data_IF_111833318120
#
_entry.id   IF_111833318120
#
_cell.length_a   1.000
_cell.length_b   1.000
_cell.length_c   1.000
_cell.angle_alpha   90.00
_cell.angle_beta   90.00
_cell.angle_gamma   90.00
#
_symmetry.space_group_name_H-M   'P 1'
#
loop_
_entity.id
_entity.type
_entity.pdbx_description
1 polymer ?
#
# COMPACT_ATOMS: atom_id res chain seq x y z
N UNK A 1 14.80 4.17 8.76
CA UNK A 1 15.04 2.15 8.99
C UNK A 1 15.87 1.80 9.37
N UNK A 2 17.34 2.20 8.23
CA UNK A 2 18.56 1.62 8.97
C UNK A 2 19.19 2.21 9.95
N UNK A 3 19.07 3.09 10.68
CA UNK A 3 19.49 3.68 11.79
C UNK A 3 19.12 3.18 13.07
N UNK A 4 17.88 3.08 12.99
CA UNK A 4 16.99 1.87 13.97
C UNK A 4 17.64 0.79 13.82
N UNK A 5 17.76 0.41 12.63
CA UNK A 5 18.00 -1.18 12.79
C UNK A 5 19.34 -1.30 13.41
N UNK A 6 20.05 -0.34 13.26
CA UNK A 6 21.45 -0.58 13.71
C UNK A 6 21.37 -0.42 14.96
N UNK A 7 20.88 0.72 15.81
CA UNK A 7 20.84 0.57 17.35
C UNK A 7 20.16 -0.81 18.02
N UNK A 8 19.46 -1.21 17.16
CA UNK A 8 18.96 -2.56 18.02
C UNK A 8 20.00 -3.54 18.05
N UNK A 9 20.67 -3.63 16.78
CA UNK A 9 21.88 -4.81 16.65
C UNK A 9 22.98 -4.23 17.43
N UNK A 10 23.51 -2.92 17.19
CA UNK A 10 24.06 -2.71 18.67
C UNK A 10 23.78 -3.02 19.76
N UNK A 11 22.91 -2.75 20.35
CA UNK A 11 22.39 -3.19 21.68
C UNK A 11 22.09 -4.97 21.97
N UNK A 12 21.75 -5.43 21.04
CA UNK A 12 21.60 -6.93 21.19
C UNK A 12 23.28 -7.20 21.02
N UNK A 13 23.99 -7.02 20.69
CA UNK A 13 25.71 -7.48 20.19
C UNK A 13 26.62 -6.68 21.67
N UNK A 14 26.12 -6.03 22.29
CA UNK A 14 27.20 -5.29 23.59
C UNK A 14 26.67 -6.29 24.70
N UNK A 15 25.82 -6.88 24.32
CA UNK A 15 24.99 -7.41 25.99
C UNK A 15 26.07 -9.21 25.75
N UNK A 16 26.58 -9.21 25.30
CA UNK A 16 27.68 -10.55 25.18
C UNK A 16 28.35 -11.07 26.63
N UNK A 17 28.59 -10.02 27.29
CA UNK A 17 29.98 -10.12 28.54
C UNK A 17 29.75 -10.88 29.33
N UNK A 18 28.10 -11.00 29.22
CA UNK A 18 27.42 -11.45 31.07
C UNK A 18 26.26 -12.13 30.89
N UNK A 19 26.39 -13.87 31.47
CA UNK A 19 25.37 -14.46 31.29
C UNK A 19 24.33 -14.61 32.42
N UNK A 20 23.97 -13.54 32.78
CA UNK A 20 23.11 -13.38 33.71
C UNK A 20 21.40 -13.70 32.68
N UNK A 21 20.46 -14.42 33.30
CA UNK A 21 19.18 -14.61 32.40
C UNK A 21 18.82 -13.67 32.27
N UNK A 22 18.42 -12.34 32.74
CA UNK A 22 17.67 -11.95 32.35
C UNK A 22 18.43 -10.89 31.61
N UNK A 23 19.59 -10.20 31.37
CA UNK A 23 20.33 -9.95 29.54
C UNK A 23 20.39 -10.52 29.13
N UNK A 24 20.31 -11.77 28.93
CA UNK A 24 19.80 -13.15 28.12
C UNK A 24 18.58 -12.60 27.26
N UNK A 25 17.75 -13.08 28.04
CA UNK A 25 16.43 -12.71 27.59
C UNK A 25 16.55 -11.48 27.03
N UNK A 26 17.09 -10.16 27.23
CA UNK A 26 17.09 -8.71 26.62
C UNK A 26 17.92 -8.63 25.16
N UNK A 27 18.75 -9.57 25.43
CA UNK A 27 19.78 -9.86 24.24
C UNK A 27 18.73 -10.83 22.89
N UNK A 28 18.14 -11.48 23.11
CA UNK A 28 17.86 -12.58 22.82
C UNK A 28 16.31 -11.38 21.90
N UNK A 29 15.66 -10.92 22.95
CA UNK A 29 14.43 -9.95 22.15
C UNK A 29 15.17 -9.06 21.53
N UNK A 30 16.29 -8.13 21.71
CA UNK A 30 16.79 -7.00 20.58
C UNK A 30 17.10 -7.84 19.40
N UNK A 31 17.41 -9.47 19.47
CA UNK A 31 17.89 -9.69 18.22
C UNK A 31 16.50 -10.49 17.66
N UNK A 32 15.51 -10.39 18.05
CA UNK A 32 14.35 -10.86 17.41
C UNK A 32 14.06 -9.30 17.00
N UNK A 33 13.87 -8.22 17.65
CA UNK A 33 13.20 -6.65 17.26
C UNK A 33 14.06 -6.65 15.60
N UNK A 34 15.95 -6.79 15.72
CA UNK A 34 16.29 -6.38 14.81
C UNK A 34 15.94 -7.24 13.19
N UNK A 35 16.07 -8.61 13.54
CA UNK A 35 15.21 -9.25 12.65
C UNK A 35 14.22 -8.72 12.03
N UNK A 36 13.16 -8.35 12.52
CA UNK A 36 11.54 -7.90 12.79
C UNK A 36 12.00 -6.79 11.62
N UNK A 37 12.70 -5.65 12.28
CA UNK A 37 13.39 -4.43 11.51
C UNK A 37 13.72 -4.90 10.33
N UNK A 38 14.56 -5.71 9.91
CA UNK A 38 15.35 -5.71 8.80
C UNK A 38 14.16 -6.73 8.10
N UNK A 39 13.58 -7.39 8.09
CA UNK A 39 12.21 -7.99 7.39
C UNK A 39 11.68 -6.85 6.88
N UNK A 40 10.75 -5.78 7.75
CA UNK A 40 10.00 -4.76 7.30
C UNK A 40 11.02 -4.01 6.43
N UNK A 41 12.64 -4.03 6.50
CA UNK A 41 13.59 -3.22 5.24
C UNK A 41 13.31 -3.91 3.89
N UNK A 42 13.74 -5.02 3.93
CA UNK A 42 13.14 -6.12 2.90
C UNK A 42 11.76 -5.55 2.00
N UNK A 43 10.76 -5.75 2.87
CA UNK A 43 9.31 -6.19 2.65
C UNK A 43 9.06 -4.24 1.48
N UNK A 44 9.54 -3.53 2.29
CA UNK A 44 9.52 -2.07 1.93
C UNK A 44 10.66 -1.88 1.01
N UNK A 45 11.58 -2.23 0.66
CA UNK A 45 12.29 -2.36 -0.41
C UNK A 45 12.08 -2.62 -1.67
N UNK A 46 11.44 -4.35 -1.54
CA UNK A 46 10.94 -4.76 -2.79
C UNK A 46 9.23 -4.42 -3.36
N UNK A 47 8.61 -3.18 -1.86
CA UNK A 47 7.34 -2.69 -2.76
C UNK A 47 8.06 -1.41 -3.17
N UNK A 48 8.99 -1.03 -3.45
CA UNK A 48 9.65 0.29 -3.96
C UNK A 48 10.09 -0.33 -5.28
N UNK A 49 10.85 -1.35 -5.30
CA UNK A 49 11.36 -1.91 -6.87
C UNK A 49 10.00 -2.03 -7.66
N UNK A 50 8.56 -2.95 -6.82
CA UNK A 50 7.44 -3.13 -7.59
C UNK A 50 6.86 -1.67 -8.07
N UNK A 51 6.61 -0.99 -7.36
CA UNK A 51 6.29 0.69 -7.61
C UNK A 51 7.29 1.37 -8.35
N UNK A 52 9.06 1.25 -8.72
CA UNK A 52 9.68 1.72 -10.14
C UNK A 52 9.27 0.86 -11.27
N UNK A 53 8.87 -0.59 -11.16
CA UNK A 53 9.16 -1.11 -12.06
C UNK A 53 7.15 -1.08 -12.63
N UNK A 54 6.42 -0.32 -12.75
CA UNK A 54 5.56 -0.20 -13.03
C UNK A 54 5.13 0.76 -14.14
N UNK A 55 5.02 0.53 -14.91
CA UNK A 55 4.54 1.11 -16.36
C UNK A 55 3.40 2.13 -16.21
N UNK A 56 4.11 3.30 -16.51
CA UNK A 56 2.67 4.45 -16.17
C UNK A 56 2.31 4.58 -17.94
N UNK A 57 1.04 4.26 -18.29
CA UNK A 57 0.78 5.00 -19.54
C UNK A 57 -0.65 5.67 -19.47
N UNK A 58 -0.71 6.51 -20.39
CA UNK A 58 -1.66 7.44 -20.76
C UNK A 58 -3.04 5.72 -20.60
N UNK A 59 -4.24 6.38 -19.94
CA UNK A 59 -5.75 5.87 -20.52
C UNK A 59 -6.28 7.44 -20.37
N UNK A 60 -7.30 6.40 -21.71
CA UNK A 60 -8.45 7.05 -22.19
C UNK A 60 -10.08 6.70 -21.93
N UNK A 61 -10.59 7.62 -22.06
CA UNK A 61 -12.54 7.17 -22.01
C UNK A 61 -12.65 5.96 -22.64
N UNK A 62 -11.86 5.60 -23.44
CA UNK A 62 -12.54 4.27 -23.39
C UNK A 62 -11.48 2.65 -23.29
N UNK A 63 -10.31 3.33 -22.41
CA UNK A 63 -9.14 2.30 -22.04
C UNK A 63 -10.16 1.63 -20.95
N UNK A 64 -9.92 0.45 -20.71
CA UNK A 64 -10.29 -0.62 -19.34
C UNK A 64 -9.40 -0.59 -18.42
N UNK A 65 -9.95 0.22 -17.02
CA UNK A 65 -9.22 0.11 -16.30
C UNK A 65 -8.43 -1.10 -16.14
N UNK A 66 -6.80 -0.67 -15.60
CA UNK A 66 -5.93 -1.68 -15.36
C UNK A 66 -4.85 -1.26 -14.60
N UNK A 67 -3.96 -1.90 -14.18
CA UNK A 67 -2.59 -1.39 -13.34
C UNK A 67 -2.21 -0.43 -14.05
N UNK A 68 -1.87 0.97 -12.94
CA UNK A 68 -1.76 2.35 -12.91
C UNK A 68 -2.48 3.00 -13.52
N UNK A 69 -3.82 2.76 -13.49
CA UNK A 69 -4.78 3.85 -13.74
C UNK A 69 -5.17 4.22 -12.00
N UNK A 70 -5.36 6.19 -12.89
CA UNK A 70 -6.13 6.89 -11.30
C UNK A 70 -7.29 7.09 -12.18
N UNK A 71 -8.66 6.17 -11.03
CA UNK A 71 -9.80 6.20 -11.17
C UNK A 71 -10.70 7.27 -10.33
N UNK A 72 -11.68 7.96 -11.14
CA UNK A 72 -12.70 9.06 -10.43
C UNK A 72 -13.47 8.10 -10.09
N UNK A 73 -13.85 7.94 -8.97
CA UNK A 73 -15.16 7.09 -8.88
C UNK A 73 -16.62 7.73 -7.98
N UNK A 74 -17.55 7.90 -9.19
CA UNK A 74 -18.56 8.84 -8.55
C UNK A 74 -19.92 8.29 -7.44
N UNK A 75 -19.68 8.17 -6.39
CA UNK A 75 -21.41 7.57 -5.17
C UNK A 75 -22.73 8.69 -5.33
N UNK A 76 -22.55 9.32 -5.75
CA UNK A 76 -23.82 10.62 -5.85
C UNK A 76 -23.72 11.83 -5.52
N UNK A 77 -22.85 11.76 -4.42
CA UNK A 77 -22.37 12.69 -3.40
C UNK A 77 -21.18 13.40 -3.75
N UNK A 78 -20.08 12.37 -3.55
CA UNK A 78 -18.44 12.66 -3.99
C UNK A 78 -17.99 11.88 -4.94
N UNK A 79 -17.10 12.56 -5.34
CA UNK A 79 -16.17 11.74 -6.65
C UNK A 79 -14.76 11.02 -5.44
N UNK A 80 -13.95 9.97 -5.26
CA UNK A 80 -13.32 9.49 -4.68
C UNK A 80 -11.87 9.22 -5.74
N UNK A 81 -10.94 9.14 -5.41
CA UNK A 81 -9.85 8.69 -6.47
C UNK A 81 -8.89 8.01 -5.77
N UNK A 82 -8.98 6.64 -7.30
CA UNK A 82 -8.04 5.29 -6.77
C UNK A 82 -7.56 5.09 -7.75
N UNK A 83 -5.86 4.82 -7.24
CA UNK A 83 -4.42 4.44 -7.82
C UNK A 83 -4.44 3.10 -8.04
N UNK A 84 -4.38 2.40 -8.93
CA UNK A 84 -4.03 0.89 -8.87
C UNK A 84 -2.70 0.46 -9.02
N UNK A 85 -2.10 0.22 -7.89
CA UNK A 85 -0.66 0.13 -7.97
C UNK A 85 -0.22 -1.61 -7.46
N UNK A 86 0.68 -1.81 -8.00
CA UNK A 86 1.62 -3.38 -7.24
C UNK A 86 1.43 -3.54 -6.09
N UNK A 87 1.75 -1.97 -5.43
CA UNK A 87 2.26 -2.25 -4.18
C UNK A 87 1.42 -0.66 -3.20
N UNK A 88 1.84 -0.97 -1.91
CA UNK A 88 1.38 0.30 -1.41
C UNK A 88 -0.55 0.83 -0.99
N UNK A 89 -0.62 -0.28 -0.97
CA UNK A 89 -2.26 -0.43 -0.75
C UNK A 89 -2.67 0.28 0.98
N UNK A 90 -3.47 1.18 0.82
CA UNK A 90 -3.97 1.98 1.85
C UNK A 90 -2.92 3.29 1.93
N UNK A 91 -2.20 3.75 1.59
CA UNK A 91 -1.67 5.02 1.74
C UNK A 91 -2.58 5.99 0.72
N UNK A 92 -2.73 6.75 1.53
CA UNK A 92 -3.37 8.47 0.57
C UNK A 92 -1.86 9.26 0.50
N UNK A 93 -2.05 10.00 -0.80
CA UNK A 93 -1.47 11.20 -1.44
C UNK A 93 -2.45 12.30 -1.86
N UNK A 94 -1.70 13.52 -1.59
CA UNK A 94 -3.01 14.62 -2.21
C UNK A 94 -2.22 14.82 -3.54
N UNK A 95 -3.26 14.82 -4.66
CA UNK A 95 -2.75 14.97 -5.84
C UNK A 95 -3.35 16.27 -6.45
N UNK A 96 -2.97 17.64 -6.95
CA UNK A 96 -3.67 18.23 -7.45
C UNK A 96 -4.66 18.63 -6.45
N UNK A 97 -4.90 18.32 -5.32
CA UNK A 97 -5.39 19.28 -4.33
C UNK A 97 -6.87 18.28 -4.21
N UNK A 98 -6.21 17.04 -4.61
CA UNK A 98 -7.73 15.78 -4.35
C UNK A 98 -6.61 14.89 -3.66
N UNK A 99 -7.69 13.80 -2.98
CA UNK A 99 -6.82 13.09 -1.94
C UNK A 99 -7.10 11.77 -2.82
N UNK A 100 -5.61 10.83 -3.10
CA UNK A 100 -5.96 9.95 -4.00
C UNK A 100 -5.46 8.61 -3.19
N UNK A 101 -6.25 7.49 -2.98
CA UNK A 101 -6.12 6.35 -2.21
C UNK A 101 -5.07 5.17 -2.91
N UNK A 102 -4.49 4.59 -2.66
CA UNK A 102 -3.82 3.79 -3.49
C UNK A 102 -4.40 2.61 -2.98
N UNK A 103 -4.94 1.76 -4.08
CA UNK A 103 -5.27 0.22 -3.92
C UNK A 103 -4.55 -0.87 -4.46
N UNK A 104 -4.58 -2.18 -4.18
CA UNK A 104 -3.73 -3.13 -5.09
C UNK A 104 -4.69 -3.99 -5.92
N UNK A 105 -4.32 -4.54 -6.68
CA UNK A 105 -5.28 -5.90 -7.76
C UNK A 105 -6.20 -6.18 -6.55
N UNK A 106 -5.36 -7.01 -5.26
CA UNK A 106 -6.08 -7.94 -4.24
C UNK A 106 -6.89 -7.16 -3.44
N UNK A 107 -7.45 -5.41 -3.18
CA UNK A 107 -8.21 -5.11 -2.61
C UNK A 107 -9.81 -5.39 -3.31
N UNK A 108 -10.75 -5.58 -2.61
CA UNK A 108 -11.88 -5.48 -2.71
C UNK A 108 -12.83 -4.49 -3.94
N UNK A 109 -12.18 -3.02 -3.56
CA UNK A 109 -12.06 -1.85 -4.52
C UNK A 109 -11.55 -2.20 -5.87
N UNK A 110 -10.69 -2.20 -6.27
CA UNK A 110 -9.92 -2.90 -6.85
C UNK A 110 -10.06 -4.05 -8.06
N UNK A 111 -10.67 -4.91 -7.49
CA UNK A 111 -11.77 -5.79 -8.05
C UNK A 111 -13.10 -5.72 -8.72
N UNK A 112 -13.18 -4.76 -8.40
CA UNK A 112 -14.42 -3.98 -9.00
C UNK A 112 -14.27 -3.32 -9.94
N UNK A 113 -13.56 -2.67 -9.22
CA UNK A 113 -13.21 -1.76 -10.96
C UNK A 113 -12.06 -2.17 -12.16
N UNK A 114 -11.15 -3.15 -12.03
CA UNK A 114 -10.54 -3.88 -12.66
C UNK A 114 -11.53 -4.67 -14.20
N UNK A 115 -11.02 -4.20 -15.38
CA UNK A 115 -11.64 -4.33 -16.61
C UNK A 115 -13.07 -3.43 -16.73
N UNK A 116 -13.15 -2.59 -15.96
CA UNK A 116 -14.13 -1.46 -16.10
C UNK A 116 -13.81 -0.47 -17.48
N UNK A 117 -14.42 0.46 -17.64
CA UNK A 117 -14.61 1.71 -18.43
C UNK A 117 -15.04 2.70 -17.68
N UNK A 118 -14.73 3.97 -18.32
CA UNK A 118 -15.34 5.35 -17.68
C UNK A 118 -16.52 5.42 -18.14
N UNK A 119 -17.64 5.78 -17.24
CA UNK A 119 -19.34 5.49 -17.32
C UNK A 119 -20.00 4.40 -16.68
N UNK A 120 -19.01 3.08 -16.70
CA UNK A 120 -19.60 2.33 -15.98
C UNK A 120 -20.20 2.56 -14.95
N UNK A 121 -21.14 1.08 -14.42
CA UNK A 121 -21.79 1.78 -13.11
C UNK A 121 -21.50 0.34 -12.31
N UNK A 122 -21.12 0.39 -10.67
CA UNK A 122 -20.40 -0.77 -10.29
C UNK A 122 -20.98 -0.57 -8.61
N UNK A 123 -21.61 -1.99 -8.14
CA UNK A 123 -22.02 -1.59 -6.55
C UNK A 123 -20.52 -2.15 -6.18
N UNK A 124 -20.30 -1.34 -4.80
CA UNK A 124 -19.72 -1.50 -3.86
C UNK A 124 -20.12 -2.13 -2.53
N UNK A 125 -19.46 -3.63 -2.43
CA UNK A 125 -20.22 -3.49 -0.75
C UNK A 125 -19.12 -3.43 0.22
N UNK A 126 -20.13 -2.51 1.35
CA UNK A 126 -19.12 -1.86 2.50
C UNK A 126 -19.81 -2.53 3.90
N UNK A 127 -19.13 -2.64 4.49
CA UNK A 127 -19.61 -2.74 6.18
C UNK A 127 -20.69 -2.01 6.39
N UNK A 128 -21.07 -1.30 5.97
CA UNK A 128 -22.01 -0.32 5.81
C UNK A 128 -23.12 -0.55 4.85
N UNK A 129 -23.34 -1.08 3.98
CA UNK A 129 -24.02 -1.73 3.18
C UNK A 129 -23.50 -2.10 1.66
N UNK A 130 -24.69 -1.86 0.60
CA UNK A 130 -24.07 -1.55 -0.63
C UNK A 130 -24.26 -0.11 -1.12
N UNK A 131 -23.04 0.57 -1.88
CA UNK A 131 -22.98 1.35 -2.44
C UNK A 131 -22.75 1.50 -4.02
N UNK A 132 -23.76 2.15 -4.71
CA UNK A 132 -23.97 2.52 -6.39
C UNK A 132 -22.88 3.21 -6.81
N UNK A 133 -22.02 3.38 -7.13
CA UNK A 133 -20.68 3.88 -8.05
C UNK A 133 -20.95 4.15 -9.01
N UNK A 134 -20.33 5.48 -10.10
CA UNK A 134 -19.98 5.20 -11.77
C UNK A 134 -18.64 5.58 -11.30
N UNK A 135 -18.51 5.17 -12.60
CA UNK A 135 -16.40 5.27 -13.04
C UNK A 135 -16.83 6.86 -13.81
N UNK A 136 -16.27 7.55 -13.51
CA UNK A 136 -16.66 9.28 -13.65
C UNK A 136 -15.47 9.78 -14.35
N UNK A 137 -14.13 8.89 -14.41
CA UNK A 137 -12.88 9.69 -14.89
C UNK A 137 -12.15 7.88 -14.86
N UNK A 138 -11.17 7.81 -15.96
CA UNK A 138 -9.80 6.49 -16.08
C UNK A 138 -8.66 7.41 -16.64
N UNK A 139 -7.47 7.65 -16.14
CA UNK A 139 -6.32 8.32 -16.43
C UNK A 139 -5.02 7.50 -16.38
#
# INVERSE_FOLDING_TARGET
MSAAQRVVVDGATHEENRPENDKDTRALEQSYLARGQAQRVVELQDALNLLKALELRAFQAESRIALGALVGLDDGAVVEHYFIASAGGGVRVTVAGSEVRVVTPQSPIARALLGKQQGDDLELRTPQGVRECSIASVR
#
